data_IF_781107165887
#
_entry.id   IF_781107165887
#
_cell.length_a   1.000
_cell.length_b   1.000
_cell.length_c   1.000
_cell.angle_alpha   90.00
_cell.angle_beta   90.00
_cell.angle_gamma   90.00
#
_symmetry.space_group_name_H-M   'P 1'
#
loop_
_entity.id
_entity.type
_entity.pdbx_description
1 polymer ?
#
# COMPACT_ATOMS: atom_id res chain seq x y z
N UNK A 1 -15.72 5.28 9.34
CA UNK A 1 -14.00 5.15 8.90
C UNK A 1 -13.93 3.90 7.56
N UNK A 2 -14.14 4.42 6.18
CA UNK A 2 -14.07 3.53 5.23
C UNK A 2 -12.70 3.75 5.11
N UNK A 3 -11.79 2.08 5.03
CA UNK A 3 -10.63 1.60 5.35
C UNK A 3 -10.16 1.48 3.84
N UNK A 4 -9.00 2.00 3.54
CA UNK A 4 -8.51 1.27 2.31
C UNK A 4 -7.68 0.07 2.16
N UNK A 5 -8.78 -1.34 3.08
CA UNK A 5 -8.56 -2.45 3.34
C UNK A 5 -8.02 -3.15 1.93
N UNK A 6 -6.73 -4.11 2.24
CA UNK A 6 -6.54 -4.55 1.28
C UNK A 6 -6.54 -4.88 -0.26
N UNK A 7 -5.74 -3.06 -0.51
CA UNK A 7 -6.41 -2.16 -1.97
C UNK A 7 -4.52 -1.61 -2.41
N UNK A 8 -4.30 -2.17 -3.31
CA UNK A 8 -3.23 -1.38 -3.82
C UNK A 8 -3.27 -0.34 -4.94
N UNK A 9 -2.25 0.91 -4.15
CA UNK A 9 -2.49 2.08 -5.27
C UNK A 9 -2.96 1.81 -6.88
N UNK A 10 -2.45 0.51 -7.61
CA UNK A 10 -2.77 0.43 -8.86
C UNK A 10 -3.89 -0.06 -9.23
N UNK A 11 -4.60 -0.43 -8.04
CA UNK A 11 -6.29 -1.06 -7.90
C UNK A 11 -6.85 0.42 -8.24
N UNK A 12 -6.71 0.96 -7.25
CA UNK A 12 -7.49 2.53 -7.23
C UNK A 12 -7.62 3.53 -7.95
N UNK A 13 -5.64 3.35 -8.80
CA UNK A 13 -5.57 4.36 -9.98
C UNK A 13 -6.97 3.96 -11.22
N UNK A 14 -7.14 5.04 -11.84
CA UNK A 14 -8.05 5.65 -12.51
C UNK A 14 -10.12 5.07 -12.47
N UNK A 15 -10.07 4.48 -11.08
CA UNK A 15 -11.43 4.39 -10.76
C UNK A 15 -11.89 5.43 -10.47
N UNK A 16 -13.74 5.42 -10.75
CA UNK A 16 -14.19 6.55 -11.45
C UNK A 16 -14.79 7.25 -9.79
N UNK A 17 -15.10 8.74 -9.58
CA UNK A 17 -15.23 9.09 -8.26
C UNK A 17 -16.62 9.49 -8.53
N UNK A 18 -17.38 9.12 -7.45
CA UNK A 18 -18.89 9.71 -7.50
C UNK A 18 -18.79 10.73 -6.29
N UNK A 19 -19.50 11.39 -6.42
CA UNK A 19 -20.38 12.42 -5.66
C UNK A 19 -21.09 11.40 -4.34
N UNK A 20 -21.34 12.30 -3.30
CA UNK A 20 -22.65 11.94 -2.25
C UNK A 20 -24.26 11.93 -3.21
N UNK A 21 -24.05 12.49 -4.70
CA UNK A 21 -25.60 12.75 -5.37
C UNK A 21 -25.39 11.41 -6.30
N UNK A 22 -24.20 10.81 -6.39
CA UNK A 22 -23.91 9.85 -7.26
C UNK A 22 -23.22 10.20 -8.66
N UNK A 23 -23.08 11.51 -8.66
CA UNK A 23 -22.60 12.31 -10.29
C UNK A 23 -21.10 11.91 -10.25
N UNK A 24 -20.75 11.46 -11.65
CA UNK A 24 -19.36 11.36 -11.94
C UNK A 24 -18.50 12.77 -11.85
N UNK A 25 -17.51 13.00 -10.29
CA UNK A 25 -17.08 13.77 -10.46
C UNK A 25 -15.36 13.63 -11.20
N UNK A 26 -14.86 12.87 -11.34
CA UNK A 26 -13.43 12.11 -12.51
C UNK A 26 -12.99 11.05 -11.82
N UNK A 27 -11.90 11.05 -11.74
CA UNK A 27 -10.85 9.69 -11.65
C UNK A 27 -9.91 10.10 -10.52
N UNK A 28 -9.44 9.15 -9.73
CA UNK A 28 -7.67 9.17 -9.10
C UNK A 28 -6.60 8.90 -9.59
N UNK A 29 -5.84 10.21 -10.08
CA UNK A 29 -4.67 9.95 -10.56
C UNK A 29 -3.44 9.98 -10.10
N UNK A 30 -3.75 10.19 -8.64
CA UNK A 30 -2.64 10.48 -7.68
C UNK A 30 -2.94 9.80 -6.08
N UNK A 31 -1.76 10.01 -5.61
CA UNK A 31 -2.74 10.02 -4.01
C UNK A 31 -1.23 11.05 -3.32
N UNK A 32 -1.79 11.12 -2.40
CA UNK A 32 -1.01 12.85 -1.71
C UNK A 32 -1.14 11.62 -0.10
N UNK A 33 0.93 11.63 0.33
CA UNK A 33 1.08 11.23 1.78
C UNK A 33 2.18 12.18 2.35
N UNK A 34 1.73 12.30 3.51
CA UNK A 34 1.85 13.24 4.48
C UNK A 34 3.06 11.88 5.03
N UNK A 35 4.07 12.47 5.30
CA UNK A 35 5.40 11.69 6.57
C UNK A 35 5.91 12.45 7.32
N UNK A 36 5.52 12.48 8.47
CA UNK A 36 5.78 12.41 10.29
C UNK A 36 6.41 11.58 10.80
N UNK A 37 7.54 11.47 11.43
CA UNK A 37 7.72 10.58 12.47
C UNK A 37 7.92 8.95 12.08
N UNK A 38 8.52 8.67 11.08
CA UNK A 38 8.94 7.89 9.93
C UNK A 38 7.79 6.78 9.88
N UNK A 39 6.54 7.74 10.17
CA UNK A 39 5.23 7.13 9.62
C UNK A 39 4.73 7.92 7.85
N UNK A 40 4.12 6.73 7.47
CA UNK A 40 3.63 7.64 6.38
C UNK A 40 1.99 7.37 6.10
N UNK A 41 1.12 8.87 6.34
CA UNK A 41 -0.26 8.43 6.44
C UNK A 41 -0.50 9.50 4.97
N UNK A 42 -2.10 8.41 4.38
CA UNK A 42 -2.64 9.01 3.04
C UNK A 42 -3.51 10.10 3.89
N UNK A 43 -3.31 11.53 3.00
CA UNK A 43 -3.78 12.60 3.42
C UNK A 43 -5.36 12.70 2.57
N UNK A 44 -4.52 12.72 1.23
CA UNK A 44 -5.68 12.87 0.11
C UNK A 44 -5.47 12.60 -1.15
N UNK A 45 -6.17 12.62 -1.77
CA UNK A 45 -6.34 11.45 -3.28
C UNK A 45 -6.26 12.61 -4.33
N UNK A 46 -5.63 12.78 -5.11
CA UNK A 46 -5.36 13.64 -6.61
C UNK A 46 -6.69 13.18 -7.88
N UNK A 47 -7.52 14.08 -8.32
CA UNK A 47 -9.05 13.77 -9.41
C UNK A 47 -8.01 14.69 -10.23
N UNK A 48 -8.68 13.45 -11.50
CA UNK A 48 -8.26 14.90 -12.40
C UNK A 48 -9.05 13.72 -13.54
N UNK A 49 -9.07 14.16 -14.95
CA UNK A 49 -9.58 13.55 -16.50
C UNK A 49 -10.84 14.32 -16.85
N UNK A 50 -10.68 14.27 -18.25
CA UNK A 50 -11.92 15.17 -19.11
C UNK A 50 -13.16 15.08 -18.33
N UNK A 51 -13.79 14.77 -17.92
CA UNK A 51 -15.51 14.75 -16.90
C UNK A 51 -14.73 15.58 -15.61
N UNK A 52 -13.67 15.52 -15.25
CA UNK A 52 -13.38 16.61 -14.10
C UNK A 52 -12.62 17.65 -14.80
N UNK A 53 -12.63 18.20 -15.82
CA UNK A 53 -12.25 19.18 -16.04
C UNK A 53 -13.37 19.87 -16.79
N UNK A 54 -14.80 19.57 -17.14
CA UNK A 54 -15.89 20.11 -17.44
C UNK A 54 -16.49 20.15 -15.99
N UNK A 55 -16.26 19.50 -15.78
CA UNK A 55 -16.71 19.59 -13.88
C UNK A 55 -16.02 21.03 -13.29
N UNK A 56 -14.84 21.16 -13.09
CA UNK A 56 -14.07 22.26 -12.59
C UNK A 56 -14.55 23.45 -13.70
N UNK A 57 -15.11 23.43 -14.87
CA UNK A 57 -15.82 24.82 -15.94
C UNK A 57 -17.09 24.88 -15.10
N UNK A 58 -17.93 23.65 -14.97
CA UNK A 58 -19.13 23.96 -14.63
C UNK A 58 -19.23 24.51 -12.96
N UNK A 59 -18.46 24.23 -11.92
CA UNK A 59 -18.63 24.51 -10.87
C UNK A 59 -17.72 26.06 -10.98
N UNK A 60 -16.81 26.88 -11.92
CA UNK A 60 -16.59 28.07 -12.27
C UNK A 60 -14.70 28.30 -11.41
N UNK A 61 -14.61 27.10 -12.08
CA UNK A 61 -12.84 26.81 -11.45
C UNK A 61 -12.07 26.71 -12.40
N UNK A 62 -11.12 27.36 -12.54
CA UNK A 62 -9.93 27.18 -13.31
C UNK A 62 -9.07 25.65 -13.46
N UNK A 63 -9.69 25.03 -15.01
CA UNK A 63 -8.78 23.68 -15.11
C UNK A 63 -7.48 23.18 -14.84
N UNK A 64 -6.44 24.31 -14.30
CA UNK A 64 -5.37 24.52 -14.10
C UNK A 64 -4.88 23.64 -12.85
N UNK A 65 -6.06 24.03 -11.96
CA UNK A 65 -5.68 23.25 -10.50
C UNK A 65 -6.35 21.52 -10.15
N UNK A 66 -5.31 20.89 -10.16
CA UNK A 66 -5.50 19.26 -9.46
C UNK A 66 -6.02 19.09 -8.28
N UNK A 67 -7.47 18.74 -7.99
CA UNK A 67 -8.33 18.55 -6.75
C UNK A 67 -7.87 17.92 -5.93
N UNK A 68 -7.26 18.36 -4.83
CA UNK A 68 -7.20 17.28 -3.58
C UNK A 68 -8.37 17.04 -2.46
N UNK A 69 -8.82 15.59 -2.84
CA UNK A 69 -10.01 15.10 -2.03
C UNK A 69 -9.76 14.10 -0.69
N UNK A 70 -9.54 15.16 0.58
CA UNK A 70 -9.03 14.13 1.76
C UNK A 70 -10.16 12.70 1.91
N UNK A 71 -9.12 11.80 3.01
CA UNK A 71 -9.39 10.76 2.99
C UNK A 71 -10.38 10.49 3.70
N UNK A 72 -11.00 11.47 4.47
CA UNK A 72 -12.45 11.48 5.54
C UNK A 72 -13.75 11.56 4.96
N UNK A 73 -13.27 12.17 3.37
CA UNK A 73 -14.97 12.50 2.80
C UNK A 73 -15.12 11.64 1.85
N UNK A 74 -14.34 9.79 1.87
CA UNK A 74 -14.69 8.85 1.12
C UNK A 74 -15.72 8.02 2.22
N UNK A 75 -16.64 7.67 1.22
CA UNK A 75 -17.52 6.68 2.14
C UNK A 75 -17.85 5.87 1.38
N UNK A 76 -17.01 4.89 0.29
CA UNK A 76 -17.29 3.53 -0.11
C UNK A 76 -16.22 3.56 -0.66
N UNK A 77 -15.23 2.59 -0.99
CA UNK A 77 -14.29 2.15 -1.71
C UNK A 77 -14.80 0.80 -2.66
N UNK A 78 -15.29 0.45 -3.75
CA UNK A 78 -15.65 -0.52 -4.12
C UNK A 78 -15.14 -0.34 -5.88
N UNK A 79 -15.93 -0.99 -6.72
CA UNK A 79 -15.51 -0.59 -8.30
C UNK A 79 -15.51 0.71 -8.76
N UNK A 80 -15.94 1.89 -7.80
CA UNK A 80 -15.96 3.03 -7.66
C UNK A 80 -15.92 3.87 -6.91
N UNK A 81 -14.69 4.95 -6.25
CA UNK A 81 -15.27 5.60 -5.28
C UNK A 81 -15.97 6.33 -4.87
N UNK A 82 -16.78 6.24 -3.93
CA UNK A 82 -17.82 7.33 -3.37
C UNK A 82 -17.53 8.20 -2.13
N UNK A 83 -17.75 9.54 -2.79
CA UNK A 83 -17.62 10.80 -1.50
C UNK A 83 -18.99 11.15 -0.65
N UNK A 84 -18.30 11.16 0.36
CA UNK A 84 -19.94 11.57 1.29
C UNK A 84 -20.13 13.19 1.32
N UNK A 85 -19.32 14.42 0.05
CA UNK A 85 -19.81 15.45 0.23
C UNK A 85 -20.27 15.62 -1.29
N UNK A 86 -20.77 16.70 -1.44
CA UNK A 86 -21.35 16.93 -2.96
C UNK A 86 -20.40 17.59 -3.67
N UNK A 87 -20.71 18.44 -5.40
CA UNK A 87 -19.92 18.91 -6.59
C UNK A 87 -19.78 20.03 -5.51
N UNK A 88 -20.88 20.69 -4.64
CA UNK A 88 -20.81 22.33 -4.09
C UNK A 88 -20.04 22.34 -2.90
N UNK A 89 -19.68 21.34 -2.50
CA UNK A 89 -18.79 21.14 -0.91
C UNK A 89 -17.31 20.89 -1.19
N UNK A 90 -17.00 20.23 -2.56
CA UNK A 90 -15.73 20.20 -3.13
C UNK A 90 -15.52 21.58 -3.42
N UNK A 91 -16.20 22.35 -4.18
CA UNK A 91 -15.42 23.99 -4.03
C UNK A 91 -14.67 24.58 -3.28
N UNK A 92 -15.60 24.03 -1.97
CA UNK A 92 -15.00 24.82 -0.88
C UNK A 92 -13.22 24.28 -0.42
N UNK A 93 -12.98 22.64 -0.71
CA UNK A 93 -12.25 21.80 -0.29
C UNK A 93 -11.06 22.25 -1.56
N UNK A 94 -11.05 22.57 -2.50
CA UNK A 94 -10.35 22.69 -3.68
C UNK A 94 -9.48 23.53 -3.43
N UNK A 95 -8.63 24.23 -1.95
CA UNK A 95 -8.21 25.10 -1.66
C UNK A 95 -6.56 24.33 -2.17
N UNK A 96 -6.13 24.85 -3.37
CA UNK A 96 -4.67 24.27 -3.67
C UNK A 96 -3.58 24.77 -3.19
N UNK A 97 -3.86 25.39 -1.92
CA UNK A 97 -2.44 25.97 -0.66
C UNK A 97 -2.14 24.73 0.17
N UNK A 98 -2.56 23.33 0.11
CA UNK A 98 -2.76 22.66 0.71
C UNK A 98 -1.50 21.06 0.77
N UNK A 99 -0.62 21.34 0.15
CA UNK A 99 0.40 20.11 0.39
C UNK A 99 1.89 21.37 1.53
N UNK A 100 1.58 20.26 2.45
CA UNK A 100 2.91 20.57 3.32
C UNK A 100 3.97 20.53 3.05
N UNK A 101 5.21 21.05 3.87
CA UNK A 101 6.31 20.57 3.06
C UNK A 101 7.49 19.05 3.28
N UNK A 102 6.18 18.09 4.04
CA UNK A 102 6.27 16.87 4.21
C UNK A 102 5.22 16.09 3.27
N UNK A 103 4.34 16.59 2.56
CA UNK A 103 3.42 16.31 1.54
C UNK A 103 4.30 15.56 0.38
N UNK A 104 4.00 14.63 -0.21
CA UNK A 104 4.61 13.62 -1.50
C UNK A 104 3.16 13.08 -1.80
N UNK A 105 3.25 13.26 -3.57
CA UNK A 105 2.50 12.45 -4.54
C UNK A 105 3.21 11.03 -4.62
N UNK A 106 2.52 9.98 -4.65
CA UNK A 106 3.08 8.67 -5.07
C UNK A 106 3.89 8.58 -6.33
N UNK A 107 2.91 9.36 -7.76
CA UNK A 107 4.14 9.43 -8.34
C UNK A 107 5.57 9.70 -8.21
N UNK A 108 5.63 10.66 -7.27
CA UNK A 108 7.13 11.76 -6.69
C UNK A 108 7.61 9.97 -5.89
N UNK A 109 7.00 10.10 -4.92
CA UNK A 109 7.32 8.99 -3.77
C UNK A 109 8.22 7.58 -4.50
N UNK A 110 7.47 6.83 -5.91
CA UNK A 110 7.96 6.00 -6.46
C UNK A 110 8.84 6.05 -6.81
N UNK A 111 9.22 7.36 -7.56
CA UNK A 111 11.20 8.07 -8.31
C UNK A 111 12.07 7.87 -7.05
N UNK A 112 11.54 8.09 -5.75
CA UNK A 112 12.88 7.50 -5.00
C UNK A 112 13.33 6.34 -5.38
N UNK A 113 14.98 6.39 -4.64
CA UNK A 113 15.44 5.04 -4.44
C UNK A 113 15.26 4.82 -3.23
N UNK A 114 15.23 3.40 -2.64
CA UNK A 114 15.23 2.54 -1.48
C UNK A 114 16.39 2.26 -1.13
N UNK A 115 17.51 2.74 0.01
CA UNK A 115 18.15 2.48 0.17
C UNK A 115 18.51 1.67 1.76
N UNK A 116 19.48 0.96 1.95
CA UNK A 116 19.25 0.34 3.02
C UNK A 116 20.53 1.17 4.37
N UNK A 117 20.42 0.59 5.51
CA UNK A 117 20.99 1.22 6.87
C UNK A 117 22.16 1.55 6.35
N UNK A 118 23.36 0.96 5.38
CA UNK A 118 24.02 1.00 5.31
C UNK A 118 24.76 2.11 3.45
N UNK A 119 23.92 2.17 3.01
CA UNK A 119 23.47 3.18 1.80
C UNK A 119 23.77 2.23 0.50
N UNK A 120 23.49 0.85 0.37
CA UNK A 120 22.98 -0.08 -0.38
C UNK A 120 21.63 0.44 -1.52
N UNK A 121 21.62 0.78 -2.53
CA UNK A 121 20.27 0.70 -3.08
C UNK A 121 19.42 -0.75 -2.96
N UNK A 122 18.40 -0.55 -3.06
CA UNK A 122 17.69 -1.92 -2.56
C UNK A 122 16.83 -1.79 -3.80
N UNK A 123 16.13 -0.72 -4.18
CA UNK A 123 14.83 -0.41 -5.11
C UNK A 123 14.09 0.76 -5.25
N UNK A 124 13.13 0.82 -5.94
CA UNK A 124 11.75 1.84 -5.64
C UNK A 124 10.64 1.01 -5.33
N UNK A 125 9.87 2.23 -4.93
CA UNK A 125 8.12 1.96 -4.92
C UNK A 125 7.52 1.35 -6.26
N UNK A 126 7.27 -0.12 -6.31
CA UNK A 126 6.16 0.06 -7.48
C UNK A 126 4.73 0.21 -6.80
N UNK A 127 4.73 0.33 -5.82
CA UNK A 127 2.96 0.37 -5.39
C UNK A 127 2.98 0.77 -4.20
N UNK A 128 1.56 0.78 -3.35
CA UNK A 128 1.51 1.04 -2.15
C UNK A 128 0.44 0.05 -1.52
N UNK A 129 0.65 -0.70 -0.46
CA UNK A 129 -0.41 -2.02 -0.12
C UNK A 129 -1.40 -1.15 0.83
N UNK A 130 -2.11 -1.16 1.26
CA UNK A 130 -2.91 -0.86 2.31
C UNK A 130 -3.67 -2.21 3.48
N UNK A 131 -3.24 -2.47 4.15
CA UNK A 131 -3.56 -3.64 5.50
C UNK A 131 -4.85 -3.35 5.96
N UNK A 132 -6.00 -4.17 6.84
CA UNK A 132 -6.79 -4.28 7.49
C UNK A 132 -7.09 -2.89 8.93
N UNK A 133 -5.59 -2.59 9.25
CA UNK A 133 -5.49 -1.44 10.17
C UNK A 133 -4.98 -0.19 9.58
N UNK A 134 -5.44 0.20 8.51
CA UNK A 134 -4.83 1.31 7.68
C UNK A 134 -3.32 1.28 7.26
N UNK A 135 -2.26 0.52 7.87
CA UNK A 135 -1.21 0.56 7.59
C UNK A 135 -0.59 0.45 6.40
N UNK A 136 0.39 1.56 6.11
CA UNK A 136 0.80 1.57 4.89
C UNK A 136 2.18 0.56 4.65
N UNK A 137 2.09 -0.33 3.62
CA UNK A 137 3.24 -1.40 3.04
C UNK A 137 3.91 -0.63 2.19
N UNK A 138 5.00 -0.44 1.76
CA UNK A 138 5.21 -0.19 0.73
C UNK A 138 5.98 -1.27 0.00
N UNK A 139 5.23 -1.21 -1.54
CA UNK A 139 5.98 -2.27 -2.08
C UNK A 139 6.96 -2.04 -3.11
N UNK A 140 7.82 -2.92 -2.72
CA UNK A 140 9.23 -2.40 -3.46
C UNK A 140 10.03 -3.48 -4.92
N UNK A 141 10.18 -2.88 -5.73
CA UNK A 141 10.71 -3.34 -7.08
C UNK A 141 12.07 -3.07 -7.43
N UNK A 142 12.84 -4.10 -8.76
CA UNK A 142 13.83 -3.30 -9.38
C UNK A 142 15.06 -4.62 -8.76
N UNK A 143 16.28 -4.37 -9.46
CA UNK A 143 17.00 -6.11 -9.42
C UNK A 143 17.45 -6.23 -8.25
N UNK A 144 18.08 -5.72 -7.52
CA UNK A 144 18.11 -6.68 -6.53
C UNK A 144 17.06 -7.55 -6.01
N UNK A 145 15.63 -7.04 -5.90
CA UNK A 145 14.67 -8.21 -5.49
C UNK A 145 14.92 -9.26 -6.46
N UNK A 146 14.51 -8.78 -7.43
CA UNK A 146 14.51 -9.57 -8.37
C UNK A 146 16.19 -10.78 -8.49
N UNK A 147 16.84 -10.34 -7.98
CA UNK A 147 18.04 -11.06 -7.53
C UNK A 147 17.76 -11.99 -6.69
N UNK A 148 16.96 -11.41 -5.53
CA UNK A 148 16.88 -12.21 -4.35
C UNK A 148 15.78 -13.48 -4.83
N UNK A 149 14.58 -13.14 -5.87
CA UNK A 149 13.56 -13.74 -6.14
C UNK A 149 13.85 -15.23 -7.16
N UNK A 150 14.90 -14.37 -7.63
CA UNK A 150 15.67 -15.89 -8.62
C UNK A 150 16.49 -16.54 -8.28
N UNK A 151 17.51 -16.45 -7.28
CA UNK A 151 18.29 -17.02 -6.23
C UNK A 151 17.06 -17.93 -5.48
N UNK A 152 16.10 -17.62 -4.58
CA UNK A 152 14.80 -18.38 -3.97
C UNK A 152 14.58 -19.24 -4.81
N UNK A 153 14.28 -19.24 -6.46
CA UNK A 153 13.74 -19.98 -7.22
C UNK A 153 11.91 -19.98 -6.86
N UNK A 154 11.44 -18.45 -6.00
CA UNK A 154 10.54 -18.49 -5.76
C UNK A 154 9.84 -17.59 -7.53
N UNK A 155 8.60 -18.29 -7.39
CA UNK A 155 8.13 -17.80 -8.81
C UNK A 155 7.83 -16.07 -8.69
N UNK A 156 8.04 -15.49 -9.99
CA UNK A 156 8.13 -14.26 -10.33
C UNK A 156 7.35 -13.20 -9.94
N UNK A 157 5.96 -13.63 -9.37
CA UNK A 157 5.00 -13.00 -8.63
C UNK A 157 4.70 -12.67 -7.05
N UNK A 158 6.06 -12.81 -6.59
CA UNK A 158 5.90 -12.46 -5.07
C UNK A 158 6.57 -10.96 -5.01
N UNK A 159 5.79 -10.11 -4.90
CA UNK A 159 6.14 -8.63 -4.39
C UNK A 159 6.97 -8.44 -2.83
N UNK A 160 7.74 -8.06 -2.72
CA UNK A 160 8.28 -7.65 -1.57
C UNK A 160 8.02 -7.19 -0.67
N UNK A 161 7.29 -6.43 0.18
CA UNK A 161 6.48 -5.39 1.08
C UNK A 161 7.40 -4.94 1.96
N UNK A 162 7.68 -3.67 2.82
CA UNK A 162 8.37 -3.39 3.62
C UNK A 162 6.99 -2.63 4.37
N UNK A 163 6.82 -3.07 5.87
CA UNK A 163 6.16 -1.85 6.54
C UNK A 163 7.17 -0.74 6.67
N UNK A 164 6.26 0.42 7.12
CA UNK A 164 6.81 1.86 7.86
C UNK A 164 7.52 1.43 9.41
N UNK A 165 7.31 0.72 10.13
CA UNK A 165 8.54 0.31 11.03
C UNK A 165 9.77 0.12 10.40
N UNK A 166 10.02 -0.41 9.82
CA UNK A 166 11.76 -0.67 8.87
C UNK A 166 12.06 0.55 8.11
N UNK A 167 11.27 1.89 8.26
CA UNK A 167 11.47 3.12 7.28
C UNK A 167 12.56 3.56 8.76
N UNK A 168 13.73 3.81 8.25
CA UNK A 168 14.69 5.02 9.24
C UNK A 168 14.32 6.33 9.15
N UNK A 169 14.35 6.52 7.54
CA UNK A 169 13.83 8.21 7.15
C UNK A 169 13.37 8.45 5.81
N UNK A 170 12.60 9.00 5.37
CA UNK A 170 12.04 9.49 4.17
C UNK A 170 12.71 11.55 3.87
N UNK A 171 13.17 11.39 3.07
CA UNK A 171 13.51 12.83 2.29
C UNK A 171 12.88 12.62 0.94
N UNK A 172 13.34 14.12 0.22
CA UNK A 172 12.84 14.48 -1.07
C UNK A 172 14.42 13.52 -1.71
N UNK A 173 15.27 13.23 -1.60
CA UNK A 173 16.25 12.60 -2.59
C UNK A 173 16.09 10.78 -2.49
N UNK A 174 16.02 10.17 -1.03
CA UNK A 174 15.86 8.69 -1.14
C UNK A 174 15.16 8.12 0.06
N UNK A 175 14.63 6.90 0.41
CA UNK A 175 14.02 6.27 1.31
C UNK A 175 15.20 6.16 2.00
N UNK A 176 15.41 5.54 3.08
CA UNK A 176 16.77 4.89 4.03
C UNK A 176 15.53 3.80 5.28
N UNK A 177 15.88 2.35 4.84
CA UNK A 177 15.60 1.59 6.00
C UNK A 177 16.52 1.20 6.99
N UNK A 178 15.94 1.08 7.89
CA UNK A 178 16.48 0.20 9.50
C UNK A 178 17.56 -0.87 9.24
N UNK A 179 17.56 -1.83 7.84
CA UNK A 179 17.94 -2.86 7.77
C UNK A 179 18.87 -2.61 6.82
N UNK A 180 20.31 -3.84 6.95
CA UNK A 180 20.76 -3.78 5.74
C UNK A 180 20.36 -4.70 4.59
N UNK A 181 20.98 -4.81 3.59
CA UNK A 181 20.61 -5.39 2.09
C UNK A 181 20.35 -7.10 2.61
N UNK A 182 21.43 -7.66 3.79
CA UNK A 182 21.90 -8.73 4.05
C UNK A 182 20.56 -9.18 4.95
N UNK A 183 20.62 -8.56 5.82
CA UNK A 183 19.16 -9.15 6.67
C UNK A 183 17.97 -9.20 5.90
N UNK A 184 17.81 -8.04 5.11
CA UNK A 184 16.33 -8.72 4.36
C UNK A 184 16.67 -9.67 3.24
N UNK A 185 17.64 -9.92 2.86
CA UNK A 185 18.04 -11.13 2.17
C UNK A 185 17.81 -12.43 2.84
N UNK A 186 18.12 -12.29 3.72
CA UNK A 186 17.94 -13.67 5.44
C UNK A 186 16.43 -13.67 5.70
N UNK A 187 15.70 -12.71 6.06
CA UNK A 187 14.41 -12.99 6.39
C UNK A 187 13.32 -12.93 4.89
N UNK A 188 13.92 -12.49 3.84
CA UNK A 188 13.13 -13.69 3.02
C UNK A 188 13.47 -14.78 2.30
N UNK A 189 14.78 -15.20 2.64
CA UNK A 189 15.00 -16.57 3.00
C UNK A 189 14.32 -17.68 3.68
N UNK A 190 13.99 -16.90 5.05
CA UNK A 190 13.43 -17.48 6.16
C UNK A 190 11.89 -17.64 6.30
N UNK A 191 11.18 -16.49 5.37
CA UNK A 191 9.58 -16.43 5.24
C UNK A 191 9.47 -17.50 3.97
N UNK A 192 10.52 -17.37 3.32
CA UNK A 192 10.28 -18.23 1.86
C UNK A 192 10.09 -20.09 2.55
N UNK A 193 11.06 -19.82 2.83
CA UNK A 193 11.23 -21.44 3.37
C UNK A 193 10.36 -21.75 4.50
N UNK A 194 9.50 -21.02 5.41
CA UNK A 194 8.46 -21.09 6.53
C UNK A 194 6.83 -21.46 5.54
N UNK A 195 6.87 -21.11 4.47
CA UNK A 195 6.07 -21.00 3.65
C UNK A 195 5.47 -22.32 2.98
N UNK A 196 7.08 -22.63 2.56
CA UNK A 196 7.40 -24.22 1.84
C UNK A 196 6.83 -24.79 2.85
N UNK A 197 7.28 -25.12 4.24
CA UNK A 197 7.09 -26.04 4.68
C UNK A 197 5.39 -25.94 5.10
N UNK A 198 5.26 -24.98 5.19
CA UNK A 198 3.48 -24.74 5.34
C UNK A 198 2.60 -25.36 4.41
N UNK A 199 2.74 -25.08 2.91
CA UNK A 199 2.41 -25.73 1.53
C UNK A 199 2.76 -27.34 1.54
N UNK A 200 4.00 -27.60 2.31
CA UNK A 200 4.09 -29.21 1.99
C UNK A 200 3.24 -29.74 3.02
N UNK A 201 2.90 -28.97 4.32
CA UNK A 201 2.34 -29.71 5.17
C UNK A 201 1.18 -29.60 5.32
N UNK A 202 0.26 -28.79 3.98
CA UNK A 202 -1.24 -28.90 3.54
C UNK A 202 -1.52 -29.99 3.06
N UNK A 203 0.09 -30.50 2.16
CA UNK A 203 -0.18 -31.45 0.83
C UNK A 203 -0.10 -32.74 1.32
N UNK A 204 0.12 -33.09 2.76
CA UNK A 204 0.36 -34.37 3.31
C UNK A 204 -1.38 -34.79 3.90
N UNK A 205 -1.18 -36.08 2.58
CA UNK A 205 -2.76 -36.78 2.79
C UNK A 205 -2.48 -37.53 4.34
N UNK A 206 -3.25 -36.55 5.41
CA UNK A 206 -3.21 -37.46 6.81
C UNK A 206 -3.37 -38.65 6.68
N UNK A 207 -1.58 -38.24 7.71
CA UNK A 207 -0.43 -39.10 8.05
C UNK A 207 -1.44 -40.03 8.80
N UNK A 208 -1.61 -41.15 9.14
CA UNK A 208 -2.50 -41.95 9.88
C UNK A 208 -1.40 -41.78 10.98
N UNK A 209 -0.14 -41.90 10.93
CA UNK A 209 0.55 -41.82 12.24
C UNK A 209 0.81 -40.41 13.04
N UNK A 210 0.29 -39.33 12.39
CA UNK A 210 0.12 -38.39 13.18
C UNK A 210 -0.72 -38.19 14.11
N UNK A 211 -2.39 -38.43 13.42
CA UNK A 211 -3.52 -38.99 13.88
C UNK A 211 -3.33 -39.75 15.52
N UNK A 212 -2.36 -41.36 14.97
CA UNK A 212 -2.05 -41.93 16.48
C UNK A 212 -1.41 -41.32 17.50
N UNK A 213 -0.33 -40.35 17.15
CA UNK A 213 0.38 -40.08 18.24
C UNK A 213 -0.36 -38.54 18.58
N UNK A 214 -1.02 -38.07 17.99
CA UNK A 214 -2.41 -37.04 18.77
C UNK A 214 -2.96 -37.78 19.78
N UNK A 215 -3.97 -38.92 19.35
CA UNK A 215 -4.63 -39.79 20.14
C UNK A 215 -4.26 -40.06 21.57
N UNK A 216 -2.59 -40.45 21.68
CA UNK A 216 -2.08 -41.27 22.49
C UNK A 216 -1.26 -40.29 23.04
N UNK A 217 -0.70 -38.91 22.76
CA UNK A 217 -0.47 -37.94 23.36
C UNK A 217 -1.48 -37.39 24.72
N UNK A 218 -2.72 -37.64 24.14
CA UNK A 218 -3.74 -36.97 25.65
C UNK A 218 -4.09 -37.65 26.56
N UNK A 219 -3.44 -38.80 26.38
CA UNK A 219 -3.76 -39.89 27.65
C UNK A 219 -2.91 -39.80 29.38
N UNK A 220 -1.84 -38.78 28.85
CA UNK A 220 -1.13 -38.74 30.31
C UNK A 220 -1.58 -37.60 31.27
N UNK A 221 -2.82 -37.42 31.58
CA UNK A 221 -3.79 -36.63 32.01
C UNK A 221 -4.86 -36.74 33.13
N UNK A 222 -4.56 -38.01 33.96
CA UNK A 222 -5.67 -38.47 34.80
C UNK A 222 -5.43 -39.35 36.02
N UNK A 223 -5.03 -38.31 36.77
CA UNK A 223 -4.85 -38.64 38.44
C UNK A 223 -6.00 -39.62 38.42
N UNK A 224 -5.89 -40.93 39.14
CA UNK A 224 -6.25 -41.30 41.05
C UNK A 224 -5.54 -42.37 41.29
#
# INVERSE_FOLDING_TARGET
MIRCCNLKYSELKNKPVLDSEGENVGRIIDFVFHYEDNKIILESMLLGGNRFEEFLESIGMKPDVDPLINVESIDEIGDEVRLSISQEQMKTTLNSELLHDNDMTLSKLSRLPIVDSDGFKIGRITDVWFDNEDKIWLVIGGGFVEEILEKLRAQPDIDPIVPEEHIKNISEKEICLKWTKYQLESTAEEEFDKQKRELSSRHEPKDSHYEYLRLIGDTKGGTR
#
